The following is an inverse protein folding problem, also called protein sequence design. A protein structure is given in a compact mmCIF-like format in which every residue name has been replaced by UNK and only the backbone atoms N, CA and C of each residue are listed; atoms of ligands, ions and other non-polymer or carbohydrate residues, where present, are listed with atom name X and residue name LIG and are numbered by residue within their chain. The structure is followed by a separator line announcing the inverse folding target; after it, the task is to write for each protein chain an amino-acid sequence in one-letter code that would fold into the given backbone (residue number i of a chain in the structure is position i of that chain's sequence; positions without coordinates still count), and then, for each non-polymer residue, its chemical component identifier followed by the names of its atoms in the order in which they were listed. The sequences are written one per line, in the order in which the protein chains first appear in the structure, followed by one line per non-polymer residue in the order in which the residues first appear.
data_IF_642474934176
#
_entry.id   IF_642474934176
#
_cell.length_a   1.000
_cell.length_b   1.000
_cell.length_c   1.000
_cell.angle_alpha   90.00
_cell.angle_beta   90.00
_cell.angle_gamma   90.00
#
_symmetry.space_group_name_H-M   'P 1'
#
loop_
_entity.id
_entity.type
_entity.pdbx_description
1 polymer ?
#
# COMPACT_ATOMS: atom_id res chain seq x y z
N UNK A 1 18.36 7.51 -16.44
CA UNK A 1 17.62 7.64 -17.79
C UNK A 1 19.09 6.99 -18.73
N UNK A 2 19.30 6.40 -19.74
CA UNK A 2 19.24 6.16 -20.60
C UNK A 2 20.02 7.25 -21.59
N UNK A 3 21.40 7.53 -21.83
CA UNK A 3 21.63 9.10 -22.83
C UNK A 3 21.34 8.78 -24.49
N UNK A 4 20.91 7.75 -24.41
CA UNK A 4 20.56 6.83 -26.14
C UNK A 4 19.29 6.85 -25.98
N UNK A 5 18.16 6.76 -25.32
CA UNK A 5 16.94 6.69 -25.19
C UNK A 5 16.76 5.16 -25.44
N UNK A 6 17.95 3.82 -25.07
CA UNK A 6 17.59 2.84 -25.57
C UNK A 6 16.75 1.58 -24.66
N UNK A 7 16.44 2.60 -23.71
CA UNK A 7 15.58 1.96 -22.24
C UNK A 7 14.70 3.33 -22.13
N UNK A 8 13.92 3.55 -22.76
CA UNK A 8 12.45 4.55 -21.93
C UNK A 8 11.69 3.90 -21.29
N UNK A 9 10.78 4.33 -20.61
CA UNK A 9 9.83 4.15 -19.62
C UNK A 9 8.51 3.88 -20.15
N UNK A 10 7.92 3.20 -20.64
CA UNK A 10 7.10 2.98 -21.94
C UNK A 10 5.97 3.12 -20.31
N UNK A 11 5.79 4.03 -19.67
CA UNK A 11 5.09 4.03 -18.70
C UNK A 11 4.27 5.31 -18.44
N UNK A 12 3.07 5.31 -19.15
CA UNK A 12 1.62 5.78 -18.69
C UNK A 12 0.49 4.81 -18.55
N UNK A 13 1.18 3.62 -18.18
CA UNK A 13 0.44 2.52 -17.79
C UNK A 13 0.30 2.98 -16.34
N UNK A 14 -1.20 3.62 -15.80
CA UNK A 14 -1.83 3.37 -14.62
C UNK A 14 -0.79 3.01 -13.89
N UNK A 15 -1.03 2.94 -12.42
CA UNK A 15 -0.55 2.35 -11.03
C UNK A 15 -1.86 1.38 -10.83
N UNK A 16 -3.23 1.01 -11.51
CA UNK A 16 -3.67 0.32 -11.36
C UNK A 16 -3.01 -1.29 -12.04
N UNK A 17 -2.41 -1.09 -13.69
CA UNK A 17 -1.81 -2.39 -14.00
C UNK A 17 -0.58 -2.81 -13.53
N UNK A 18 -0.11 -1.85 -12.61
CA UNK A 18 0.74 -2.20 -11.31
C UNK A 18 0.44 -2.95 -10.57
N UNK A 19 -0.66 -2.55 -9.69
CA UNK A 19 -1.42 -3.43 -8.89
C UNK A 19 -1.53 -4.50 -8.98
N UNK A 20 -2.90 -4.40 -10.09
CA UNK A 20 -3.01 -6.06 -11.09
C UNK A 20 -1.68 -7.01 -10.83
N UNK A 21 -0.74 -6.19 -11.41
CA UNK A 21 0.57 -7.27 -11.41
C UNK A 21 0.89 -7.70 -9.68
N UNK A 22 1.06 -6.77 -9.21
CA UNK A 22 1.84 -7.03 -7.58
C UNK A 22 0.78 -8.67 -7.05
N UNK A 23 -0.53 -7.91 -7.35
CA UNK A 23 -1.67 -9.18 -7.12
C UNK A 23 -1.25 -10.46 -7.47
N UNK A 24 -1.24 -10.57 -8.97
CA UNK A 24 -0.84 -11.99 -10.00
C UNK A 24 0.18 -12.13 -9.53
N UNK A 25 1.11 -12.05 -9.64
CA UNK A 25 2.51 -12.14 -8.82
C UNK A 25 3.12 -12.74 -7.33
N UNK A 26 1.64 -11.90 -6.55
CA UNK A 26 1.70 -12.26 -5.04
C UNK A 26 0.88 -13.76 -5.17
N UNK A 27 -0.12 -14.18 -5.84
CA UNK A 27 -1.13 -15.54 -6.23
C UNK A 27 0.47 -16.60 -6.41
N UNK A 28 1.08 -16.00 -7.67
CA UNK A 28 1.69 -16.91 -7.88
C UNK A 28 2.58 -17.65 -7.49
N UNK A 29 3.43 -16.98 -6.45
CA UNK A 29 4.39 -17.26 -5.58
C UNK A 29 3.97 -17.99 -3.99
N UNK A 30 2.73 -17.27 -3.80
CA UNK A 30 1.99 -18.45 -2.60
C UNK A 30 1.23 -19.18 -2.80
N UNK A 31 0.53 -19.78 -4.44
CA UNK A 31 -0.03 -20.88 -5.06
C UNK A 31 0.56 -22.29 -4.32
N UNK A 32 -0.22 -23.27 -3.61
CA UNK A 32 -0.13 -24.50 -2.70
C UNK A 32 0.83 -24.37 -2.13
N UNK A 33 1.28 -23.37 -1.23
CA UNK A 33 2.27 -23.09 0.00
C UNK A 33 1.41 -22.79 1.29
N UNK A 34 2.02 -23.06 2.39
CA UNK A 34 1.47 -22.53 3.20
C UNK A 34 2.04 -21.15 3.79
N UNK A 35 1.48 -19.85 4.11
CA UNK A 35 2.02 -19.10 4.26
C UNK A 35 1.21 -17.93 5.42
N UNK A 36 2.13 -17.37 5.94
CA UNK A 36 1.81 -16.16 7.14
C UNK A 36 2.47 -15.09 6.78
N UNK A 37 1.44 -14.00 7.14
CA UNK A 37 2.18 -12.79 6.34
C UNK A 37 2.35 -12.28 8.13
N UNK A 38 2.88 -10.74 8.10
CA UNK A 38 3.26 -10.01 9.14
C UNK A 38 3.38 -8.41 9.15
N UNK A 39 2.42 -7.96 8.82
CA UNK A 39 2.91 -6.32 8.56
C UNK A 39 3.72 -5.47 9.80
N UNK A 40 4.50 -4.46 9.88
CA UNK A 40 4.81 -3.57 10.75
C UNK A 40 4.33 -2.31 10.27
N UNK A 41 3.03 -1.88 10.62
CA UNK A 41 2.50 -0.28 10.63
C UNK A 41 3.06 0.69 11.12
N UNK A 42 4.13 1.05 10.64
CA UNK A 42 5.05 1.86 11.70
C UNK A 42 6.37 2.66 10.39
N UNK A 43 6.59 3.98 10.79
CA UNK A 43 7.39 4.79 10.11
C UNK A 43 6.65 4.88 8.74
N UNK A 44 5.49 5.21 8.57
CA UNK A 44 4.74 5.44 7.27
C UNK A 44 5.14 6.36 6.53
N UNK A 45 5.58 6.14 5.58
CA UNK A 45 6.69 7.27 4.91
C UNK A 45 5.75 7.67 3.27
N UNK A 46 6.20 9.22 3.06
CA UNK A 46 5.36 9.69 2.22
C UNK A 46 5.46 8.97 0.59
N UNK A 47 6.68 8.01 0.75
CA UNK A 47 6.82 7.92 -0.93
C UNK A 47 6.97 6.19 -0.35
N UNK A 48 7.28 5.16 -1.47
CA UNK A 48 7.43 3.74 -1.39
C UNK A 48 9.29 4.02 -1.26
N UNK A 49 9.86 3.28 -0.46
CA UNK A 49 11.13 3.07 0.17
C UNK A 49 11.80 2.65 -1.21
N UNK A 50 11.32 2.14 -1.84
CA UNK A 50 12.22 2.14 -3.59
C UNK A 50 12.42 3.60 -4.09
N UNK A 51 11.91 4.83 -3.82
CA UNK A 51 12.76 6.08 -3.79
C UNK A 51 13.75 6.42 -3.70
N UNK A 52 14.50 6.85 -4.09
CA UNK A 52 16.27 7.62 -3.51
C UNK A 52 15.98 8.44 -2.51
N UNK A 53 14.62 9.19 -2.08
CA UNK A 53 14.75 10.19 -1.11
C UNK A 53 13.04 9.52 -0.60
N UNK A 54 12.74 10.71 0.46
CA UNK A 54 11.66 10.47 1.34
C UNK A 54 11.73 11.37 2.59
N UNK A 55 10.66 11.60 3.37
CA UNK A 55 10.24 12.48 4.23
C UNK A 55 10.06 11.63 5.44
N UNK A 56 9.66 12.42 6.48
CA UNK A 56 8.83 12.37 7.52
C UNK A 56 7.53 11.33 7.27
N UNK A 57 7.83 10.58 8.53
CA UNK A 57 6.49 9.33 8.79
C UNK A 57 5.38 10.76 8.72
N UNK A 58 3.75 9.83 7.82
CA UNK A 58 3.01 11.08 7.87
C UNK A 58 1.99 10.81 8.94
N UNK A 59 1.84 9.65 9.56
CA UNK A 59 1.06 9.20 10.60
C UNK A 59 1.97 8.52 11.14
N UNK A 60 1.55 8.57 12.88
CA UNK A 60 1.72 7.67 14.25
C UNK A 60 2.04 6.45 14.03
N UNK A 61 2.69 5.60 14.38
CA UNK A 61 2.98 3.98 14.33
C UNK A 61 2.13 3.71 14.70
N UNK A 62 1.36 2.77 14.20
CA UNK A 62 -0.07 1.68 14.36
C UNK A 62 0.43 0.37 15.49
N UNK A 63 1.21 -0.55 14.71
CA UNK A 63 1.55 -1.43 15.35
C UNK A 63 1.90 -2.57 14.54
N UNK A 64 1.29 -4.01 14.58
CA UNK A 64 1.99 -5.26 14.21
C UNK A 64 0.75 -6.00 13.42
N UNK A 65 0.62 -6.17 12.94
CA UNK A 65 -0.54 -7.01 12.28
C UNK A 65 -0.12 -8.48 12.09
N UNK A 66 -0.93 -8.98 11.73
CA UNK A 66 -1.18 -10.57 11.02
C UNK A 66 -2.02 -11.43 10.75
N UNK A 67 -1.96 -12.05 9.70
CA UNK A 67 -3.11 -12.61 9.14
C UNK A 67 -2.41 -14.04 8.11
N UNK A 68 -3.17 -15.25 7.95
CA UNK A 68 -2.86 -16.22 6.68
C UNK A 68 -3.51 -15.56 5.34
N UNK A 69 -4.08 -14.21 5.43
CA UNK A 69 -4.66 -13.81 4.07
C UNK A 69 -4.20 -12.48 4.10
N UNK A 70 -3.30 -12.52 2.94
CA UNK A 70 -2.33 -11.10 2.26
C UNK A 70 -3.08 -10.00 2.34
N UNK A 71 -4.37 -10.38 1.68
CA UNK A 71 -5.65 -9.60 1.10
C UNK A 71 -6.23 -8.61 2.33
N UNK A 72 -6.88 -9.41 3.68
CA UNK A 72 -7.24 -9.22 4.55
C UNK A 72 -6.29 -7.55 5.58
N UNK A 73 -4.62 -8.55 5.07
CA UNK A 73 -3.57 -7.84 6.26
C UNK A 73 -3.59 -6.68 5.55
N UNK A 74 -3.69 -6.40 4.29
CA UNK A 74 -3.68 -5.39 3.75
C UNK A 74 -4.53 -4.25 3.93
N UNK A 75 -5.94 -4.78 3.58
CA UNK A 75 -6.82 -3.72 3.78
C UNK A 75 -6.68 -3.39 4.96
N UNK A 76 -6.42 -3.94 6.26
CA UNK A 76 -6.73 -4.13 7.73
C UNK A 76 -5.56 -2.75 8.35
N UNK A 77 -4.41 -2.97 7.21
CA UNK A 77 -3.10 -1.86 7.47
C UNK A 77 -3.51 -0.61 7.23
N UNK A 78 -3.96 -0.56 5.68
CA UNK A 78 -4.97 0.67 5.48
C UNK A 78 -5.69 1.67 5.74
N UNK A 79 -6.61 0.66 6.30
CA UNK A 79 -7.85 1.33 7.43
C UNK A 79 -7.45 1.93 8.40
N UNK A 80 -6.15 1.26 8.98
CA UNK A 80 -5.70 1.37 10.41
C UNK A 80 -4.79 3.17 10.33
N UNK A 81 -4.13 2.98 9.24
CA UNK A 81 -3.54 4.04 8.68
C UNK A 81 -4.63 5.60 8.61
N UNK A 82 -5.36 5.06 7.81
CA UNK A 82 -6.20 6.31 7.77
C UNK A 82 -7.54 6.08 8.81
N UNK A 83 -7.35 6.21 10.03
CA UNK A 83 -7.94 6.00 11.02
C UNK A 83 -7.03 7.17 12.28
N UNK A 84 -5.79 7.19 11.57
CA UNK A 84 -4.38 7.95 11.95
C UNK A 84 -4.92 9.40 12.02
N UNK A 85 -4.54 10.28 12.83
CA UNK A 85 -4.33 11.34 12.92
C UNK A 85 -2.94 12.11 12.24
N UNK A 86 -2.89 12.94 11.34
CA UNK A 86 -2.02 13.14 10.45
C UNK A 86 -0.92 13.69 11.55
N UNK A 87 0.37 13.65 10.99
CA UNK A 87 1.76 14.00 11.59
C UNK A 87 1.69 15.52 11.44
N UNK A 88 1.53 16.28 11.83
CA UNK A 88 2.08 18.16 11.67
C UNK A 88 3.07 18.43 10.91
N UNK A 89 3.62 18.49 10.10
CA UNK A 89 4.89 19.03 9.47
C UNK A 89 5.07 18.05 8.63
N UNK A 90 4.17 17.05 8.53
CA UNK A 90 4.46 15.59 7.29
C UNK A 90 4.04 16.36 5.62
N UNK A 91 4.14 15.53 5.06
CA UNK A 91 3.24 15.61 3.44
C UNK A 91 1.84 15.76 4.07
N UNK A 92 1.22 14.42 4.48
CA UNK A 92 -0.35 14.49 4.77
C UNK A 92 -0.51 15.79 5.54
N UNK A 93 0.08 16.15 6.70
CA UNK A 93 -0.04 16.94 7.54
C UNK A 93 -0.34 18.93 7.16
N UNK A 94 0.74 18.76 6.02
CA UNK A 94 0.65 19.99 4.60
C UNK A 94 -0.24 19.83 3.67
N UNK A 95 -0.76 18.70 3.51
CA UNK A 95 -1.89 18.52 2.22
C UNK A 95 -2.64 19.72 2.14
N UNK A 96 -2.83 20.14 0.91
CA UNK A 96 -3.83 21.44 0.65
C UNK A 96 -4.99 20.77 0.58
N UNK A 97 -5.36 20.07 0.01
CA UNK A 97 -6.66 19.08 0.09
C UNK A 97 -6.78 17.68 1.28
N UNK A 98 -7.46 17.42 1.40
CA UNK A 98 -8.08 16.39 2.22
C UNK A 98 -9.14 15.18 1.55
N UNK A 99 -9.03 14.32 1.01
CA UNK A 99 -9.45 13.10 0.18
C UNK A 99 -9.99 12.36 0.82
N UNK A 100 -10.14 12.23 2.10
CA UNK A 100 -10.69 11.32 3.22
C UNK A 100 -9.98 10.23 3.56
N UNK A 101 -9.02 10.14 2.57
CA UNK A 101 -8.14 8.91 2.86
C UNK A 101 -6.43 9.24 2.86
N UNK A 102 -6.00 9.09 3.69
CA UNK A 102 -4.61 9.45 3.76
C UNK A 102 -3.60 9.29 3.35
N UNK A 103 -3.17 8.45 2.81
CA UNK A 103 -2.55 7.75 1.75
C UNK A 103 -2.92 8.58 0.75
N UNK A 104 -4.23 8.20 -0.03
CA UNK A 104 -4.88 9.45 -1.51
C UNK A 104 -4.27 10.98 -1.01
N UNK A 105 -4.49 11.41 -0.12
CA UNK A 105 -4.22 12.71 0.90
C UNK A 105 -2.89 13.42 0.35
N UNK A 106 -2.00 12.30 0.85
CA UNK A 106 -0.57 12.77 0.56
C UNK A 106 0.16 12.61 -0.80
N UNK A 107 -0.72 11.27 -1.29
CA UNK A 107 -0.30 11.38 -2.89
C UNK A 107 -1.65 10.93 -3.73
N UNK A 108 -1.96 12.01 -4.35
CA UNK A 108 -3.58 12.19 -5.16
C UNK A 108 -3.54 10.97 -6.23
N UNK A 109 -2.21 10.49 -6.73
CA UNK A 109 -2.28 9.52 -7.84
C UNK A 109 -1.88 7.72 -7.42
N UNK A 110 -2.09 8.02 -5.94
CA UNK A 110 -1.87 6.56 -5.74
C UNK A 110 -3.33 5.87 -5.68
N UNK A 111 -3.51 5.15 -5.80
CA UNK A 111 -3.94 3.49 -6.58
C UNK A 111 -3.95 2.50 -5.19
N UNK A 112 -4.32 2.53 -4.65
CA UNK A 112 -3.79 1.30 -3.66
C UNK A 112 -5.01 0.49 -3.61
N UNK A 113 -5.58 0.71 -3.46
CA UNK A 113 -7.21 -0.22 -3.44
C UNK A 113 -7.23 -0.89 -4.30
N UNK A 114 -6.56 -0.65 -5.99
CA UNK A 114 -6.73 -1.72 -6.79
C UNK A 114 -6.21 -2.92 -6.76
N UNK A 115 -5.22 -2.43 -5.65
CA UNK A 115 -4.28 -4.06 -5.64
C UNK A 115 -5.13 -5.21 -4.76
N UNK A 116 -6.02 -4.42 -3.88
CA UNK A 116 -6.42 -5.15 -2.94
C UNK A 116 -7.85 -6.01 -3.57
N UNK A 117 -8.57 -4.94 -4.32
CA UNK A 117 -9.44 -5.53 -5.02
C UNK A 117 -9.70 -6.76 -6.05
N UNK A 118 -8.44 -6.74 -6.98
CA UNK A 118 -7.75 -7.01 -7.43
C UNK A 118 -7.26 -8.78 -7.07
N UNK A 119 -6.88 -8.35 -5.76
CA UNK A 119 -6.10 -10.02 -5.41
C UNK A 119 -7.24 -10.34 -5.21
N UNK A 120 -8.59 -10.01 -4.60
CA UNK A 120 -10.23 -10.23 -4.32
C UNK A 120 -10.69 -11.21 -5.51
N UNK A 121 -10.71 -10.56 -6.15
CA UNK A 121 -10.99 -10.84 -8.14
C UNK A 121 -10.60 -12.25 -8.27
N UNK A 122 -8.87 -12.13 -7.76
CA UNK A 122 -8.45 -13.49 -8.62
C UNK A 122 -8.39 -14.55 -7.02
N UNK A 123 -9.03 -14.30 -6.45
CA UNK A 123 -8.85 -15.46 -5.22
C UNK A 123 -7.42 -15.15 -4.49
N UNK A 124 -6.99 -14.56 -4.15
CA UNK A 124 -5.77 -14.51 -3.48
C UNK A 124 -6.49 -14.41 -2.04
N UNK A 125 -6.80 -13.97 -1.71
CA UNK A 125 -7.73 -13.98 -0.14
C UNK A 125 -8.86 -12.44 -0.41
N UNK A 126 -9.50 -12.31 0.67
CA UNK A 126 -10.76 -11.75 0.84
C UNK A 126 -10.04 -10.04 1.26
N UNK A 127 -11.10 -9.07 1.38
CA UNK A 127 -10.77 -7.64 1.87
C UNK A 127 -11.76 -7.47 2.91
N UNK A 128 -12.77 -8.66 2.80
CA UNK A 128 -13.38 -8.73 4.65
C UNK A 128 -12.24 -9.03 5.44
N UNK A 129 -12.73 -8.80 6.96
CA UNK A 129 -11.60 -8.99 7.49
C UNK A 129 -12.07 -8.45 9.60
N UNK A 130 -11.79 -9.58 10.36
CA UNK A 130 -12.19 -9.20 11.74
C UNK A 130 -10.69 -9.14 12.36
N UNK A 131 -11.05 -8.14 12.94
CA UNK A 131 -9.79 -7.22 13.71
C UNK A 131 -9.61 -7.88 14.94
N UNK A 132 -8.78 -8.67 15.79
CA UNK A 132 -8.60 -8.91 16.76
C UNK A 132 -7.44 -8.48 17.53
N UNK A 133 -7.99 -7.74 18.81
CA UNK A 133 -6.54 -7.03 19.41
C UNK A 133 -6.47 -7.80 20.72
N UNK A 134 -4.68 -8.21 21.23
CA UNK A 134 -4.54 -9.08 21.62
C UNK A 134 -3.22 -8.35 22.80
#
# INVERSE_FOLDING_TARGET
MCPQDAVVAASDESNFILNCKIAEYTKAVLQDKAHFHISFVMDVSPLCDCHPYNDAPIVPDVGIFASFDPVALDMACADAINKQCAIRNSALGEAELDLGDNLRTTNPNTDWLSAVEHGEKIGLGSKDYELIEI
#
